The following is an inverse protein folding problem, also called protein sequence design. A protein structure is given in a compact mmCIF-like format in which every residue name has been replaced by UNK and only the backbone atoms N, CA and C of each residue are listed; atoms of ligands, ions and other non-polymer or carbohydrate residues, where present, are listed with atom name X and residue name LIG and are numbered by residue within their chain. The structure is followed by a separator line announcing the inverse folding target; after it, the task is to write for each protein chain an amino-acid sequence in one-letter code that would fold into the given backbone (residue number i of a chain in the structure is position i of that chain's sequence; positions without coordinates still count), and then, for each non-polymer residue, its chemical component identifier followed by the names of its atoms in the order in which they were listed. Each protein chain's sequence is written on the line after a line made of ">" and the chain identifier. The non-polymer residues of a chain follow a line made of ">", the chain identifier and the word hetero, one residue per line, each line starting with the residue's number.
data_IF_171219912379
#
_entry.id   IF_171219912379
#
_cell.length_a   1.000
_cell.length_b   1.000
_cell.length_c   1.000
_cell.angle_alpha   90.00
_cell.angle_beta   90.00
_cell.angle_gamma   90.00
#
_symmetry.space_group_name_H-M   'P 1'
#
loop_
_entity.id
_entity.type
_entity.pdbx_description
1 polymer ?
#
# COMPACT_ATOMS: atom_id res chain seq x y z
N UNK A 1 -9.24 41.27 -10.32
CA UNK A 1 -9.27 39.47 -10.82
C UNK A 1 -9.49 39.05 -12.07
N UNK A 2 -8.53 39.00 -12.37
CA UNK A 2 -8.07 38.30 -14.20
C UNK A 2 -9.15 37.13 -14.29
N UNK A 3 -10.09 36.87 -15.05
CA UNK A 3 -11.04 35.75 -14.74
C UNK A 3 -9.82 34.62 -15.72
N UNK A 4 -10.08 33.89 -15.32
CA UNK A 4 -9.41 32.65 -15.93
C UNK A 4 -10.05 32.08 -17.11
N UNK A 5 -9.17 31.75 -17.99
CA UNK A 5 -9.55 31.60 -19.69
C UNK A 5 -10.06 30.17 -19.79
N UNK A 6 -11.12 30.06 -20.54
CA UNK A 6 -11.51 28.38 -21.08
C UNK A 6 -10.71 27.82 -21.35
N UNK A 7 -9.02 27.90 -21.58
CA UNK A 7 -8.36 26.89 -21.57
C UNK A 7 -8.39 26.35 -19.95
N UNK A 8 -7.38 27.36 -19.23
CA UNK A 8 -7.16 27.03 -17.50
C UNK A 8 -8.60 26.50 -17.06
N UNK A 9 -9.57 26.57 -17.29
CA UNK A 9 -10.70 26.18 -16.93
C UNK A 9 -10.59 24.66 -17.59
N UNK A 10 -10.64 24.14 -18.55
CA UNK A 10 -10.31 23.20 -18.75
C UNK A 10 -9.24 22.34 -17.98
N UNK A 11 -8.17 22.61 -17.96
CA UNK A 11 -7.16 22.61 -16.96
C UNK A 11 -7.60 21.96 -15.67
N UNK A 12 -9.05 22.64 -14.96
CA UNK A 12 -9.45 22.00 -14.06
C UNK A 12 -10.53 20.96 -14.03
N UNK A 13 -10.22 19.98 -15.00
CA UNK A 13 -11.59 19.34 -14.90
C UNK A 13 -11.30 18.03 -14.01
N UNK A 14 -11.87 17.52 -13.01
CA UNK A 14 -11.98 16.57 -12.53
C UNK A 14 -10.68 15.42 -12.94
N UNK A 15 -11.09 14.75 -14.11
CA UNK A 15 -10.58 13.84 -14.72
C UNK A 15 -9.18 13.82 -14.95
N UNK A 16 -8.26 14.98 -15.12
CA UNK A 16 -7.09 15.90 -15.40
C UNK A 16 -6.54 15.13 -13.86
N UNK A 17 -6.97 15.95 -12.87
CA UNK A 17 -6.56 15.26 -11.34
C UNK A 17 -5.96 14.45 -10.91
N UNK A 18 -7.38 13.40 -11.44
CA UNK A 18 -6.98 11.90 -11.08
C UNK A 18 -6.59 11.28 -12.33
N UNK A 19 -6.05 11.88 -13.18
CA UNK A 19 -5.07 11.04 -13.98
C UNK A 19 -4.04 10.35 -13.94
N UNK A 20 -3.90 9.09 -13.98
CA UNK A 20 -2.76 8.53 -12.88
C UNK A 20 -2.00 7.47 -14.30
N UNK A 21 -2.28 7.73 -15.53
CA UNK A 21 -1.82 6.89 -17.11
C UNK A 21 -0.90 7.61 -16.87
N UNK A 22 0.15 6.11 -17.60
CA UNK A 22 1.98 6.49 -17.47
C UNK A 22 2.42 5.96 -15.68
N UNK A 23 1.53 6.33 -15.11
CA UNK A 23 2.26 6.06 -13.71
C UNK A 23 1.78 4.50 -13.39
N UNK A 24 3.15 4.20 -12.46
CA UNK A 24 2.86 2.52 -12.58
C UNK A 24 2.84 2.50 -10.75
N UNK A 25 1.86 1.55 -10.38
CA UNK A 25 1.23 1.69 -8.84
C UNK A 25 1.75 -0.22 -8.39
N UNK A 26 2.33 -0.20 -7.23
CA UNK A 26 2.52 -0.94 -5.97
C UNK A 26 1.17 -1.51 -5.09
N UNK A 27 0.54 -2.19 -4.97
CA UNK A 27 -0.73 -3.02 -3.98
C UNK A 27 -0.29 -3.94 -3.15
N UNK A 28 0.71 -3.85 -2.12
CA UNK A 28 0.12 -5.12 -1.23
C UNK A 28 -0.58 -5.76 -0.42
N UNK A 29 -1.01 -6.67 -0.87
CA UNK A 29 -2.57 -6.91 -0.87
C UNK A 29 -3.52 -6.86 -1.43
N UNK A 30 -3.44 -6.62 -2.88
CA UNK A 30 -4.07 -6.04 -3.81
C UNK A 30 -5.45 -6.48 -4.18
N UNK A 31 -5.30 -8.19 -3.78
CA UNK A 31 -5.96 -9.20 -5.20
C UNK A 31 -7.82 -9.00 -3.83
N UNK A 32 -7.48 -8.46 -2.66
CA UNK A 32 -8.69 -8.75 -1.50
C UNK A 32 -9.14 -7.27 -0.88
N UNK A 33 -10.23 -7.25 -0.45
CA UNK A 33 -10.72 -6.47 0.60
C UNK A 33 -10.58 -5.32 0.01
N UNK A 34 -9.65 -4.04 1.06
CA UNK A 34 -9.34 -2.94 0.91
C UNK A 34 -8.32 -2.99 -0.01
N UNK A 35 -7.49 -3.90 -0.33
CA UNK A 35 -6.72 -3.72 -1.25
C UNK A 35 -6.84 -3.72 -2.81
N UNK A 36 -8.02 -4.82 -2.93
CA UNK A 36 -8.73 -4.77 -4.08
C UNK A 36 -9.35 -3.76 -4.71
N UNK A 37 -10.24 -2.92 -3.43
CA UNK A 37 -10.60 -1.67 -4.33
C UNK A 37 -9.73 -0.41 -4.89
N UNK A 38 -8.83 -0.50 -3.82
CA UNK A 38 -7.12 0.35 -4.43
C UNK A 38 -7.11 -0.50 -5.83
N UNK A 39 -6.66 -1.18 -5.77
CA UNK A 39 -6.16 -1.49 -7.04
C UNK A 39 -7.44 -0.93 -8.16
N UNK A 40 -8.66 -1.66 -7.96
CA UNK A 40 -9.47 -0.95 -8.96
C UNK A 40 -9.77 0.55 -9.33
N UNK A 41 -9.53 1.11 -8.26
CA UNK A 41 -9.35 2.82 -8.28
C UNK A 41 -8.51 3.06 -9.27
N UNK A 42 -6.93 2.65 -8.76
CA UNK A 42 -5.69 3.06 -9.61
C UNK A 42 -5.69 2.37 -10.80
N UNK A 43 -6.19 1.72 -11.15
CA UNK A 43 -6.38 0.98 -12.36
C UNK A 43 -7.30 2.10 -13.29
N UNK A 44 -8.97 2.39 -12.66
CA UNK A 44 -9.50 3.03 -13.32
C UNK A 44 -9.40 4.88 -13.34
N UNK A 45 -8.21 4.97 -12.64
CA UNK A 45 -7.77 6.17 -12.69
C UNK A 45 -6.33 6.62 -14.20
N UNK A 46 -6.53 5.17 -14.79
CA UNK A 46 -5.32 4.37 -15.55
C UNK A 46 -3.80 4.43 -15.37
N UNK A 47 -3.44 4.12 -14.31
CA UNK A 47 -2.43 3.44 -13.07
C UNK A 47 -2.46 1.91 -14.18
N UNK A 48 -1.14 1.36 -14.35
CA UNK A 48 -0.71 -0.11 -14.64
C UNK A 48 -0.66 -0.68 -13.06
N UNK A 49 -0.55 -1.39 -12.74
CA UNK A 49 -0.68 -2.30 -11.08
C UNK A 49 -0.44 -3.46 -11.10
N UNK A 50 0.69 -3.16 -10.23
CA UNK A 50 1.49 -4.61 -9.81
C UNK A 50 0.95 -4.81 -8.10
N UNK A 51 0.38 -5.66 -8.14
CA UNK A 51 -0.81 -6.57 -6.91
C UNK A 51 -0.02 -7.78 -6.52
N UNK A 52 0.41 -7.09 -5.55
CA UNK A 52 1.74 -8.09 -4.52
C UNK A 52 1.14 -8.78 -4.06
N UNK A 53 1.13 -10.40 -3.54
CA UNK A 53 0.69 -10.78 -2.02
C UNK A 53 0.97 -12.38 -2.31
N UNK A 54 1.04 -13.20 -0.76
CA UNK A 54 1.41 -14.80 -0.84
C UNK A 54 1.04 -15.44 -1.18
N UNK A 55 -0.71 -14.92 -1.65
CA UNK A 55 -1.47 -16.27 -2.49
C UNK A 55 -0.99 -17.24 -3.52
N UNK A 56 -1.60 -18.49 -3.53
CA UNK A 56 -1.10 -19.22 -4.80
C UNK A 56 -2.01 -17.91 -6.08
N UNK A 57 -1.19 -17.85 -7.62
CA UNK A 57 -1.77 -16.89 -8.42
C UNK A 57 -3.71 -17.69 -8.57
N UNK A 58 -3.76 -18.93 -8.51
CA UNK A 58 -4.92 -19.19 -8.81
C UNK A 58 -5.96 -18.60 -8.37
N UNK A 59 -5.68 -18.81 -7.01
CA UNK A 59 -6.85 -18.12 -5.81
C UNK A 59 -7.07 -16.95 -6.14
N UNK A 60 -6.43 -15.96 -7.39
CA UNK A 60 -6.63 -14.60 -7.89
C UNK A 60 -6.71 -14.48 -9.04
N UNK A 61 -6.58 -15.44 -9.73
CA UNK A 61 -6.70 -15.16 -11.22
C UNK A 61 -8.28 -14.55 -12.05
N UNK A 62 -9.17 -15.44 -11.04
CA UNK A 62 -10.46 -14.68 -11.53
C UNK A 62 -10.68 -13.09 -11.44
N UNK A 63 -10.01 -12.76 -10.32
CA UNK A 63 -10.27 -11.47 -9.92
C UNK A 63 -9.29 -10.38 -10.40
N UNK A 64 -8.27 -10.78 -10.83
CA UNK A 64 -7.52 -9.87 -11.83
C UNK A 64 -7.55 -9.70 -12.98
N UNK A 65 -8.24 -10.91 -13.93
CA UNK A 65 -8.94 -11.02 -15.04
C UNK A 65 -9.72 -9.67 -15.49
N UNK A 66 -10.58 -9.19 -14.39
CA UNK A 66 -11.22 -8.13 -14.58
C UNK A 66 -10.93 -6.94 -14.87
N UNK A 67 -9.06 -6.36 -14.66
CA UNK A 67 -8.64 -5.71 -15.20
C UNK A 67 -8.13 -5.49 -16.54
N UNK A 68 -8.42 -6.55 -17.32
CA UNK A 68 -7.54 -6.92 -18.93
C UNK A 68 -6.22 -6.86 -18.67
N UNK A 69 -5.54 -7.09 -17.98
CA UNK A 69 -3.93 -7.20 -18.23
C UNK A 69 -3.41 -5.62 -17.52
N UNK A 70 -4.29 -4.81 -16.97
CA UNK A 70 -3.61 -3.50 -16.01
C UNK A 70 -3.24 -4.04 -14.65
N UNK A 71 -3.62 -4.66 -14.13
CA UNK A 71 -3.30 -5.23 -13.01
C UNK A 71 -2.41 -6.63 -13.12
N UNK A 72 -1.16 -6.76 -12.67
CA UNK A 72 -0.01 -8.30 -12.71
C UNK A 72 -0.10 -8.61 -11.37
N UNK A 73 -0.10 -9.83 -11.27
CA UNK A 73 0.12 -10.44 -10.09
C UNK A 73 1.56 -10.49 -9.84
N UNK A 74 1.89 -10.42 -8.53
CA UNK A 74 3.62 -10.83 -8.08
C UNK A 74 3.21 -11.66 -7.19
N UNK A 75 3.55 -12.93 -6.69
CA UNK A 75 3.70 -13.50 -5.53
C UNK A 75 4.52 -13.41 -4.52
N UNK A 76 4.92 -12.93 -3.81
CA UNK A 76 5.38 -13.01 -2.63
C UNK A 76 5.07 -12.63 -1.19
N UNK A 77 5.80 -13.23 -0.40
CA UNK A 77 5.29 -12.57 0.95
C UNK A 77 6.49 -11.49 1.62
N UNK A 78 5.47 -10.45 1.99
CA UNK A 78 6.09 -9.25 2.26
C UNK A 78 7.15 -9.78 3.63
N UNK A 79 6.93 -10.91 4.50
CA UNK A 79 8.07 -11.01 5.32
C UNK A 79 8.62 -11.49 5.06
N UNK A 80 9.76 -11.74 3.57
CA UNK A 80 10.71 -11.77 2.97
C UNK A 80 11.54 -10.71 2.68
N UNK A 81 12.03 -10.25 3.67
CA UNK A 81 13.05 -8.94 3.39
C UNK A 81 13.86 -9.04 2.83
N UNK A 82 14.55 -9.79 2.52
CA UNK A 82 16.24 -10.47 2.06
C UNK A 82 15.68 -10.23 0.46
N UNK A 83 14.73 -10.76 0.18
CA UNK A 83 14.42 -10.61 -1.39
C UNK A 83 13.46 -9.12 -2.14
N UNK A 84 13.01 -8.43 -0.81
CA UNK A 84 12.35 -7.45 -1.53
C UNK A 84 12.62 -6.34 -2.68
N UNK A 85 14.19 -6.10 -2.72
CA UNK A 85 14.92 -5.43 -3.53
C UNK A 85 14.74 -6.14 -5.37
N UNK A 86 15.26 -7.51 -5.03
CA UNK A 86 14.49 -8.73 -6.25
C UNK A 86 12.76 -8.33 -6.90
N UNK A 87 11.90 -8.07 -6.18
CA UNK A 87 11.04 -7.88 -6.33
C UNK A 87 10.82 -6.48 -6.99
N UNK A 88 11.24 -5.76 -6.26
CA UNK A 88 11.40 -4.59 -7.00
C UNK A 88 11.85 -4.08 -8.56
N UNK A 89 12.88 -4.71 -8.53
CA UNK A 89 13.92 -5.11 -9.94
C UNK A 89 12.62 -5.47 -10.64
N UNK A 90 12.57 -6.14 -10.54
CA UNK A 90 11.48 -7.18 -11.49
C UNK A 90 10.18 -6.76 -11.81
N UNK A 91 9.56 -5.46 -11.13
CA UNK A 91 8.34 -4.94 -11.07
C UNK A 91 8.86 -3.86 -12.13
N UNK A 92 9.80 -3.46 -12.24
CA UNK A 92 10.77 -2.13 -12.70
C UNK A 92 10.18 -2.44 -14.29
N UNK A 93 10.94 -3.43 -13.92
CA UNK A 93 11.58 -4.62 -15.28
C UNK A 93 10.28 -5.06 -16.42
N UNK A 94 9.41 -5.46 -15.92
CA UNK A 94 8.10 -6.10 -16.64
C UNK A 94 7.28 -4.54 -16.69
N UNK A 95 7.09 -3.60 -15.44
CA UNK A 95 5.74 -2.45 -15.79
C UNK A 95 6.57 -0.91 -16.08
N UNK A 96 7.74 -0.72 -16.01
CA UNK A 96 8.18 0.63 -15.51
C UNK A 96 8.01 0.81 -14.27
N UNK A 97 9.24 1.95 -13.78
CA UNK A 97 9.45 2.25 -12.79
C UNK A 97 8.65 2.65 -11.81
N UNK A 98 8.41 2.09 -10.36
CA UNK A 98 6.90 2.21 -10.04
C UNK A 98 7.31 3.55 -9.34
N UNK A 99 6.22 4.81 -9.39
CA UNK A 99 5.73 5.92 -8.38
C UNK A 99 4.95 5.62 -7.20
N UNK A 100 4.24 4.67 -7.17
CA UNK A 100 3.04 4.61 -6.17
C UNK A 100 3.51 3.60 -5.33
N UNK A 101 3.03 3.58 -4.50
CA UNK A 101 3.80 2.16 -3.34
C UNK A 101 2.32 2.29 -2.23
N UNK A 102 1.09 1.43 -2.25
CA UNK A 102 0.39 1.37 -0.98
C UNK A 102 0.57 0.25 -0.01
N UNK A 103 1.51 0.76 0.70
CA UNK A 103 1.73 -0.77 2.18
C UNK A 103 0.14 -0.69 2.70
N UNK A 104 -0.53 -1.74 2.03
CA UNK A 104 -1.85 -2.23 2.66
C UNK A 104 -2.18 -3.97 3.04
N UNK A 105 -0.58 -4.82 2.45
CA UNK A 105 -0.78 -5.75 3.23
C UNK A 105 -0.98 -5.82 4.30
N UNK A 106 -1.79 -6.79 4.87
CA UNK A 106 -1.89 -6.87 6.61
C UNK A 106 -2.49 -8.37 7.15
N UNK A 107 -1.82 -8.98 8.31
CA UNK A 107 -2.69 -9.94 8.81
C UNK A 107 -3.21 -9.64 10.22
N UNK A 108 -4.00 -10.84 10.94
CA UNK A 108 -4.76 -10.64 12.34
C UNK A 108 -4.30 -11.58 13.72
N UNK A 109 -4.34 -11.04 14.55
CA UNK A 109 -3.78 -12.23 15.54
C UNK A 109 -4.90 -11.22 17.08
N UNK A 110 -6.05 -11.89 17.26
CA UNK A 110 -6.94 -11.17 18.31
C UNK A 110 -6.93 -12.37 19.34
N UNK A 111 -6.02 -11.34 20.12
CA UNK A 111 -6.00 -12.14 21.59
C UNK A 111 -5.54 -11.59 22.99
N UNK A 112 -6.01 -11.75 23.70
CA UNK A 112 -6.06 -10.93 25.31
C UNK A 112 -4.35 -11.01 25.51
N UNK A 113 -4.02 -9.91 26.23
CA UNK A 113 -2.37 -9.63 26.52
C UNK A 113 -1.78 -10.82 27.41
N UNK A 114 -2.63 -11.88 27.90
CA UNK A 114 -1.97 -12.70 28.80
C UNK A 114 -2.43 -13.96 28.18
N UNK A 115 -2.93 -14.15 26.53
CA UNK A 115 -2.94 -14.96 25.97
C UNK A 115 -2.17 -15.03 24.59
N UNK A 116 -1.86 -13.76 24.69
CA UNK A 116 -0.84 -13.33 23.27
C UNK A 116 0.45 -14.08 23.61
N UNK A 117 1.33 -14.59 22.39
CA UNK A 117 2.42 -15.21 22.64
C UNK A 117 3.71 -14.22 22.39
N UNK A 118 4.85 -14.13 22.40
CA UNK A 118 5.57 -12.92 21.71
C UNK A 118 5.59 -13.39 20.31
N UNK A 119 5.23 -14.71 19.80
CA UNK A 119 5.02 -15.04 18.74
C UNK A 119 4.36 -14.64 17.63
N UNK A 120 3.24 -14.83 18.26
CA UNK A 120 1.88 -13.59 17.98
C UNK A 120 2.14 -12.47 17.74
N UNK A 121 2.83 -11.96 18.58
CA UNK A 121 2.93 -10.41 18.32
C UNK A 121 3.86 -10.02 17.02
N UNK A 122 5.00 -10.69 16.94
CA UNK A 122 6.21 -10.45 16.56
C UNK A 122 5.82 -11.16 14.83
N UNK A 123 4.80 -11.83 14.81
CA UNK A 123 4.55 -11.98 13.35
C UNK A 123 3.29 -10.71 12.82
N UNK A 124 2.51 -10.55 14.02
CA UNK A 124 1.74 -9.22 13.43
C UNK A 124 3.03 -8.07 12.66
N UNK A 125 3.35 -7.75 13.67
CA UNK A 125 5.11 -6.68 13.46
C UNK A 125 5.40 -7.06 11.72
N UNK A 126 6.21 -8.11 11.85
CA UNK A 126 6.85 -8.64 10.83
C UNK A 126 5.91 -8.41 9.57
N UNK A 127 4.32 -8.78 9.49
CA UNK A 127 4.10 -8.22 7.76
C UNK A 127 3.26 -6.65 7.84
N UNK A 128 3.24 -6.17 9.01
CA UNK A 128 2.57 -4.74 9.30
C UNK A 128 3.68 -3.84 9.10
N UNK A 129 4.63 -4.20 9.58
CA UNK A 129 5.62 -2.62 9.93
C UNK A 129 7.09 -3.14 9.61
N UNK A 130 7.70 -4.55 9.46
CA UNK A 130 8.85 -5.16 8.84
C UNK A 130 9.28 -5.09 7.15
N UNK A 131 7.92 -5.80 6.90
CA UNK A 131 7.60 -6.11 5.71
C UNK A 131 7.42 -4.77 4.53
N UNK A 132 6.45 -3.87 5.57
CA UNK A 132 6.03 -2.92 4.66
C UNK A 132 7.54 -1.58 4.87
N UNK A 133 8.27 -1.22 5.60
CA UNK A 133 9.94 -0.92 5.61
C UNK A 133 10.47 -1.38 4.54
N UNK A 134 10.78 -2.60 4.50
CA UNK A 134 11.33 -3.60 3.53
C UNK A 134 11.38 -3.47 2.07
N UNK A 135 9.57 -3.21 1.90
CA UNK A 135 9.19 -2.59 0.41
C UNK A 135 9.70 -1.08 0.24
N UNK A 136 8.98 -1.11 1.23
CA UNK A 136 9.30 0.79 1.18
C UNK A 136 10.51 1.21 0.82
N UNK A 137 11.98 0.67 1.73
CA UNK A 137 13.54 0.75 1.23
C UNK A 137 13.63 0.88 -0.34
N UNK A 138 13.26 -0.70 -0.69
CA UNK A 138 13.60 -1.19 -2.56
C UNK A 138 12.82 -0.71 -3.23
N UNK A 139 11.70 0.41 -3.15
CA UNK A 139 10.98 1.28 -3.71
C UNK A 139 11.51 2.33 -4.11
N UNK A 140 12.22 3.03 -2.80
CA UNK A 140 12.35 4.30 -2.62
C UNK A 140 13.35 5.13 -3.49
N UNK A 141 14.48 3.65 -3.89
CA UNK A 141 15.77 4.29 -4.74
C UNK A 141 15.15 5.09 -6.28
N UNK A 142 14.40 3.93 -6.81
CA UNK A 142 13.37 4.67 -8.15
C UNK A 142 12.56 5.61 -8.18
N UNK A 143 12.17 6.44 -7.20
CA UNK A 143 11.25 6.51 -7.21
C UNK A 143 12.48 8.30 -6.93
N UNK A 144 13.12 8.00 -6.36
CA UNK A 144 14.13 9.24 -6.03
C UNK A 144 14.67 9.47 -7.38
N UNK A 145 15.23 8.68 -8.50
CA UNK A 145 15.94 8.81 -9.78
C UNK A 145 14.74 9.70 -10.63
N UNK A 146 12.85 8.88 -10.40
CA UNK A 146 12.55 9.80 -10.95
C UNK A 146 11.90 11.14 -10.56
N UNK A 147 12.19 11.95 -9.61
CA UNK A 147 11.96 13.16 -8.63
C UNK A 147 10.53 13.31 -8.69
N UNK A 148 10.06 11.88 -7.95
CA UNK A 148 8.56 11.68 -8.25
C UNK A 148 8.05 10.79 -7.45
N UNK A 149 7.52 10.25 -6.12
CA UNK A 149 6.91 9.14 -5.75
C UNK A 149 5.34 9.75 -4.37
N UNK A 150 4.76 8.63 -4.71
CA UNK A 150 3.84 8.59 -3.35
C UNK A 150 3.60 7.08 -3.19
N UNK A 151 4.14 6.99 -1.44
CA UNK A 151 4.22 6.34 -0.75
C UNK A 151 2.75 6.42 0.35
N UNK A 152 1.75 5.49 0.21
CA UNK A 152 0.57 5.21 1.30
C UNK A 152 0.71 4.49 2.41
N UNK A 153 0.42 4.74 3.10
CA UNK A 153 0.36 3.26 4.40
C UNK A 153 -1.05 3.40 5.11
N UNK A 154 -1.79 2.01 4.85
CA UNK A 154 -2.78 1.24 5.42
C UNK A 154 -2.63 1.50 6.65
N UNK A 155 -2.97 2.72 7.48
CA UNK A 155 -2.93 2.84 8.81
C UNK A 155 -4.57 2.07 9.41
N UNK A 156 -4.81 2.82 10.77
CA UNK A 156 -5.96 2.59 11.05
C UNK A 156 -6.22 3.31 12.35
N UNK A 157 -7.79 3.35 12.71
CA UNK A 157 -8.08 4.12 14.08
C UNK A 157 -6.99 3.70 15.01
N UNK A 158 -6.76 2.32 15.36
CA UNK A 158 -5.95 2.28 15.94
C UNK A 158 -4.75 2.59 16.34
N UNK A 159 -4.44 3.05 15.45
CA UNK A 159 -3.04 4.05 15.53
C UNK A 159 -2.67 5.24 16.69
N UNK A 160 -4.46 5.70 16.82
CA UNK A 160 -4.70 6.66 17.78
C UNK A 160 -5.20 6.34 19.28
N UNK A 161 -6.00 5.02 18.79
CA UNK A 161 -6.90 4.79 19.82
C UNK A 161 -6.53 3.61 20.54
N UNK A 162 -6.90 2.98 21.57
CA UNK A 162 -6.90 1.70 22.08
C UNK A 162 -8.11 0.99 21.81
N UNK A 163 -7.65 -0.71 21.16
CA UNK A 163 -8.64 -1.74 20.92
C UNK A 163 -8.29 -2.93 21.75
N UNK A 164 -9.23 -3.71 22.17
CA UNK A 164 -8.63 -4.74 23.33
C UNK A 164 -8.13 -6.05 22.31
N UNK A 165 -7.72 -6.70 22.89
CA UNK A 165 -7.41 -8.30 21.87
C UNK A 165 -6.48 -7.60 20.72
N UNK A 166 -5.90 -6.59 20.19
CA UNK A 166 -5.21 -6.23 19.40
C UNK A 166 -3.88 -5.55 19.29
N UNK A 167 -2.88 -6.28 20.58
CA UNK A 167 -1.91 -5.40 20.98
C UNK A 167 -0.66 -5.27 19.57
N UNK A 168 -0.64 -6.21 19.09
CA UNK A 168 0.60 -6.35 17.89
C UNK A 168 0.06 -5.36 17.31
N UNK A 169 -1.48 -5.66 16.32
CA UNK A 169 -1.77 -4.78 15.40
C UNK A 169 -2.00 -2.92 15.90
N UNK A 170 -2.11 -2.45 17.08
CA UNK A 170 -2.38 -1.74 17.26
C UNK A 170 -0.95 -1.03 17.12
N UNK A 171 -0.19 -1.50 18.03
CA UNK A 171 1.47 -1.43 17.77
C UNK A 171 1.67 -0.85 16.45
N UNK A 172 1.12 -2.02 15.76
CA UNK A 172 2.36 -1.58 14.25
C UNK A 172 1.54 -0.63 13.72
N UNK A 173 0.47 -0.65 13.48
CA UNK A 173 -0.18 0.61 13.47
C UNK A 173 -0.07 1.89 13.70
N UNK A 174 0.32 2.40 14.90
CA UNK A 174 0.93 3.53 15.60
C UNK A 174 2.58 3.34 15.15
N UNK A 175 3.15 2.71 15.05
CA UNK A 175 4.41 2.70 14.18
C UNK A 175 4.75 3.02 12.86
N UNK A 176 3.57 3.15 12.13
CA UNK A 176 3.55 3.69 11.14
C UNK A 176 3.52 5.43 11.11
N UNK A 177 2.80 5.82 12.09
CA UNK A 177 3.18 7.12 12.24
C UNK A 177 4.68 7.83 12.57
N UNK A 178 5.38 7.09 13.08
CA UNK A 178 6.80 7.02 13.31
C UNK A 178 7.45 7.30 11.87
N UNK A 179 7.10 6.07 11.33
CA UNK A 179 7.84 6.18 9.74
C UNK A 179 7.24 7.14 9.10
N UNK A 180 6.65 7.33 9.07
CA UNK A 180 5.69 8.28 8.00
C UNK A 180 5.85 9.69 8.53
N UNK A 181 6.36 10.05 9.21
CA UNK A 181 7.07 11.21 9.54
C UNK A 181 8.47 11.31 9.27
N UNK A 182 9.26 10.59 9.81
CA UNK A 182 10.69 10.22 9.16
C UNK A 182 11.08 10.71 7.76
N UNK A 183 10.19 9.70 7.01
CA UNK A 183 10.20 9.17 5.71
C UNK A 183 9.80 11.11 4.95
N UNK A 184 8.98 11.26 5.35
CA UNK A 184 8.47 12.54 5.23
C UNK A 184 9.66 13.77 4.95
N UNK A 185 10.34 13.88 6.31
CA UNK A 185 11.18 14.84 6.27
C UNK A 185 12.41 14.22 5.18
N UNK A 186 12.83 12.63 5.25
CA UNK A 186 13.64 12.61 4.56
C UNK A 186 13.96 12.41 2.70
N UNK A 187 12.12 12.47 2.08
CA UNK A 187 11.85 12.02 0.54
C UNK A 187 11.76 13.58 0.46
N UNK A 188 11.17 14.67 1.38
CA UNK A 188 9.99 15.17 -0.02
C UNK A 188 11.20 16.42 -0.46
N UNK A 189 12.77 16.69 -0.24
CA UNK A 189 13.38 16.99 -1.02
C UNK A 189 13.44 16.45 -2.44
N UNK A 190 12.88 14.94 -2.87
CA UNK A 190 13.25 14.05 -4.24
C UNK A 190 11.27 14.04 -4.38
N UNK A 191 10.50 15.43 -4.41
CA UNK A 191 9.51 15.10 -4.99
C UNK A 191 8.48 13.95 -4.30
N UNK A 192 9.04 13.20 -3.54
CA UNK A 192 8.27 11.82 -2.67
C UNK A 192 7.65 12.29 -1.37
N UNK A 193 6.02 12.44 -1.58
CA UNK A 193 5.20 12.52 -0.79
C UNK A 193 4.76 11.00 0.13
N UNK A 194 4.63 10.76 1.59
CA UNK A 194 4.79 9.71 2.46
C UNK A 194 3.33 10.08 3.08
N UNK A 195 2.43 9.14 2.99
CA UNK A 195 0.86 9.61 3.93
C UNK A 195 0.32 8.18 4.81
N UNK A 196 -0.88 8.33 5.25
CA UNK A 196 -1.52 7.24 5.73
C UNK A 196 -3.00 7.32 5.45
N UNK A 197 -3.85 7.03 5.05
CA UNK A 197 -5.40 6.39 5.04
C UNK A 197 -5.58 5.38 6.73
N UNK A 198 -6.09 5.96 7.71
CA UNK A 198 -6.58 5.68 8.83
C UNK A 198 -8.18 5.19 8.49
N UNK A 199 -8.21 3.59 8.30
CA UNK A 199 -9.88 3.45 8.24
C UNK A 199 -10.39 3.30 9.93
N UNK A 200 -11.98 3.19 9.83
CA UNK A 200 -12.34 2.56 11.41
C UNK A 200 -12.94 0.95 10.70
N UNK A 201 -14.18 0.85 11.53
CA UNK A 201 -14.57 -0.66 10.57
C UNK A 201 -15.23 -0.19 9.26
N UNK A 202 -14.09 -1.13 8.51
CA UNK A 202 -15.11 -1.76 6.67
C UNK A 202 -15.08 -2.80 6.61
N UNK A 203 -16.75 -2.91 6.37
CA UNK A 203 -17.00 -4.16 6.11
C UNK A 203 -15.89 -4.90 4.70
N UNK A 204 -15.07 -6.26 5.32
CA UNK A 204 -13.96 -6.95 4.24
C UNK A 204 -14.30 -8.21 4.66
N UNK A 205 -13.62 -9.12 4.20
CA UNK A 205 -13.21 -10.67 4.44
C UNK A 205 -12.40 -10.73 5.75
N UNK A 206 -11.60 -9.56 6.33
CA UNK A 206 -10.63 -9.39 7.54
C UNK A 206 -11.79 -9.19 8.29
N UNK A 207 -12.13 -8.72 8.14
CA UNK A 207 -13.27 -8.30 9.57
C UNK A 207 -14.26 -9.33 9.75
N UNK A 208 -15.04 -9.88 9.21
CA UNK A 208 -15.58 -11.32 9.24
C UNK A 208 -14.86 -12.25 9.73
N UNK A 209 -13.73 -12.54 9.74
CA UNK A 209 -12.83 -13.81 10.66
C UNK A 209 -11.80 -13.02 11.30
N UNK A 210 -12.12 -11.87 11.82
CA UNK A 210 -11.30 -11.50 13.21
C UNK A 210 -12.90 -10.82 14.16
N UNK A 211 -13.92 -11.31 13.62
CA UNK A 211 -15.02 -11.47 14.57
C UNK A 211 -15.83 -12.79 15.08
#
# INVERSE_FOLDING_TARGET
>A
MAAFTEEQVKDFSIKNWYDLSGQVAVVTGGATGLGLAITRCLVSAGAKVAVVASRAPELVADTLAEFGGKAVYYQFNITDTDHAQELADKIAAEQGPVSILVNNAGNHCKKFIWDMTVDDYKRVLDVHLVGAFALTKAFVPQMKEQGHGRIIFQASMTSYIGQPQVAGYSTAKAGYLGLIHTLTAELAEYGITVNAIAPGWIDTPMFHKAT
#
